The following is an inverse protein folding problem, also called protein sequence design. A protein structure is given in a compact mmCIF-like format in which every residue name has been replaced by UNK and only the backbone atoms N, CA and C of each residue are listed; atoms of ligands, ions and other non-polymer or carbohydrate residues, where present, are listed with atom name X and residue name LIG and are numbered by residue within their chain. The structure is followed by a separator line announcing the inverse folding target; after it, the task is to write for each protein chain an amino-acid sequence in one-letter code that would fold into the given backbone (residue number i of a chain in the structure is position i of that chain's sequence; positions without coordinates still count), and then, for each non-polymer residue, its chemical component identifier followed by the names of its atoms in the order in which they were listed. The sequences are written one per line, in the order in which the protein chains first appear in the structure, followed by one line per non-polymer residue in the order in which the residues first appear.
data_IF_511604228215
#
_entry.id   IF_511604228215
#
_cell.length_a   1.000
_cell.length_b   1.000
_cell.length_c   1.000
_cell.angle_alpha   90.00
_cell.angle_beta   90.00
_cell.angle_gamma   90.00
#
_symmetry.space_group_name_H-M   'P 1'
#
loop_
_entity.id
_entity.type
_entity.pdbx_description
1 polymer ?
#
# COMPACT_ATOMS: atom_id res chain seq x y z
N UNK A 1 77.42 28.05 19.50
CA UNK A 1 77.91 27.45 20.45
C UNK A 1 76.99 26.68 21.69
N UNK A 2 76.55 25.49 22.23
CA UNK A 2 76.34 24.99 23.17
C UNK A 2 76.60 25.27 24.61
N UNK A 3 76.66 25.47 25.91
CA UNK A 3 77.18 25.55 26.72
C UNK A 3 76.91 24.40 27.34
N UNK A 4 78.19 24.12 28.43
CA UNK A 4 79.19 23.19 28.97
C UNK A 4 78.08 22.74 29.96
N UNK A 5 77.67 21.92 29.95
CA UNK A 5 76.88 21.08 30.61
C UNK A 5 77.48 20.53 31.99
N UNK A 6 77.80 21.27 32.80
CA UNK A 6 79.09 21.05 34.16
C UNK A 6 77.76 19.77 34.77
N UNK A 7 78.10 18.69 35.24
CA UNK A 7 77.36 17.08 35.76
C UNK A 7 77.11 17.79 37.08
N UNK A 8 75.56 17.66 37.97
CA UNK A 8 75.63 18.09 38.74
C UNK A 8 75.78 17.28 39.87
N UNK A 9 76.39 18.08 40.91
CA UNK A 9 76.94 17.08 41.92
C UNK A 9 76.27 16.89 42.70
N UNK A 10 75.93 15.00 42.78
CA UNK A 10 75.03 14.45 43.35
C UNK A 10 75.53 14.65 45.29
N UNK A 11 74.56 15.26 46.20
CA UNK A 11 75.07 15.39 47.64
C UNK A 11 74.68 13.97 47.85
N UNK A 12 75.90 13.85 48.71
CA UNK A 12 76.36 12.39 49.77
C UNK A 12 75.36 12.18 50.28
N UNK A 13 75.17 10.85 49.93
CA UNK A 13 74.57 10.09 51.26
C UNK A 13 73.30 9.98 52.00
N UNK A 14 71.99 10.50 51.56
CA UNK A 14 71.06 9.87 52.05
C UNK A 14 70.90 7.88 51.45
N UNK A 15 70.59 7.39 52.03
CA UNK A 15 70.89 5.90 52.39
C UNK A 15 69.48 5.49 51.52
N UNK A 16 69.21 5.34 50.48
CA UNK A 16 67.83 5.35 49.21
C UNK A 16 67.74 3.70 50.02
N UNK A 17 66.38 3.47 50.23
CA UNK A 17 65.75 2.66 51.33
C UNK A 17 65.25 1.94 50.12
N UNK A 18 65.38 1.23 49.69
CA UNK A 18 64.58 0.21 48.84
C UNK A 18 63.79 -0.49 49.22
N UNK A 19 63.21 -0.46 50.33
CA UNK A 19 62.21 -1.58 51.00
C UNK A 19 60.71 0.38 50.86
N UNK A 20 61.31 1.31 51.18
CA UNK A 20 60.66 2.72 51.07
C UNK A 20 60.44 2.78 49.79
N UNK A 21 60.95 2.63 48.59
CA UNK A 21 60.62 2.76 46.98
C UNK A 21 59.67 1.68 46.86
N UNK A 22 59.40 0.67 47.51
CA UNK A 22 58.42 -0.62 46.96
C UNK A 22 57.56 -0.09 47.47
N UNK A 23 57.47 0.22 49.13
CA UNK A 23 55.85 0.41 49.25
C UNK A 23 55.91 1.80 49.00
N UNK A 24 56.70 2.89 48.12
CA UNK A 24 55.99 4.19 47.48
C UNK A 24 54.93 3.31 46.25
N UNK A 25 55.82 2.62 45.49
CA UNK A 25 55.19 1.84 44.26
C UNK A 25 54.03 1.40 44.73
N UNK A 26 53.69 0.21 45.59
CA UNK A 26 52.60 -0.50 45.65
C UNK A 26 51.40 0.38 46.50
N UNK A 27 51.65 1.48 47.06
CA UNK A 27 50.64 2.30 47.58
C UNK A 27 50.54 3.66 46.13
N UNK A 28 51.30 3.84 45.30
CA UNK A 28 50.79 4.54 44.60
C UNK A 28 50.04 3.42 43.32
N UNK A 29 50.52 2.21 43.12
CA UNK A 29 49.61 1.57 42.27
C UNK A 29 48.32 1.34 42.63
N UNK A 30 48.08 0.99 44.27
CA UNK A 30 46.76 0.78 44.85
C UNK A 30 45.95 2.20 44.50
N UNK A 31 46.14 3.43 44.93
CA UNK A 31 45.87 4.75 44.63
C UNK A 31 45.64 4.78 43.28
N UNK A 32 46.39 4.57 42.49
CA UNK A 32 45.86 4.67 41.09
C UNK A 32 44.77 3.63 40.40
N UNK A 33 45.15 2.52 41.21
CA UNK A 33 43.69 1.43 40.98
C UNK A 33 42.39 1.72 41.29
N UNK A 34 42.28 2.31 42.49
CA UNK A 34 41.31 3.32 43.39
C UNK A 34 40.47 4.14 42.70
N UNK A 35 41.38 5.46 42.57
CA UNK A 35 40.63 6.33 41.40
C UNK A 35 40.54 5.72 40.03
N UNK A 36 40.85 4.50 39.12
CA UNK A 36 40.18 4.00 37.93
C UNK A 36 39.21 3.22 38.50
N UNK A 37 39.06 2.71 39.34
CA UNK A 37 37.60 2.18 39.14
C UNK A 37 36.33 3.30 39.95
N UNK A 38 36.55 4.21 40.80
CA UNK A 38 35.76 5.44 41.06
C UNK A 38 35.35 6.12 40.19
N UNK A 39 36.20 6.52 39.34
CA UNK A 39 36.50 6.98 37.91
C UNK A 39 35.39 6.13 37.33
N UNK A 40 35.33 5.07 36.63
CA UNK A 40 34.90 3.91 35.77
C UNK A 40 33.75 4.22 36.41
N UNK A 41 33.19 4.06 37.55
CA UNK A 41 31.55 3.75 38.02
C UNK A 41 31.07 5.29 38.12
N UNK A 42 31.41 6.21 38.12
CA UNK A 42 31.02 7.54 38.47
C UNK A 42 30.99 7.57 36.92
N UNK A 43 31.78 7.67 35.54
CA UNK A 43 31.33 8.41 34.30
C UNK A 43 30.16 6.90 34.00
N UNK A 44 29.96 5.59 34.37
CA UNK A 44 28.70 4.90 33.99
C UNK A 44 27.44 5.20 34.53
N UNK A 45 27.84 5.75 35.68
CA UNK A 45 26.14 6.22 36.72
C UNK A 45 25.79 7.65 36.13
N UNK A 46 26.91 8.61 35.63
CA UNK A 46 26.45 9.87 34.90
C UNK A 46 26.01 9.51 33.67
N UNK A 47 26.41 8.48 32.31
CA UNK A 47 26.29 8.25 31.04
C UNK A 47 24.39 7.37 31.64
N UNK A 48 24.49 6.79 32.80
CA UNK A 48 22.89 6.24 32.96
C UNK A 48 21.88 6.86 33.02
N UNK A 49 22.36 8.03 33.92
CA UNK A 49 21.66 8.95 34.52
C UNK A 49 20.97 9.81 33.50
N UNK A 50 21.82 10.49 32.61
CA UNK A 50 21.75 10.51 31.25
C UNK A 50 20.86 10.32 29.98
N UNK A 51 21.24 8.80 29.80
CA UNK A 51 20.55 8.19 28.81
C UNK A 51 18.83 8.19 29.61
N UNK A 52 18.72 7.64 30.87
CA UNK A 52 17.80 6.94 31.83
C UNK A 52 16.69 8.77 31.70
N UNK A 53 17.17 10.35 31.59
CA UNK A 53 16.75 11.22 31.05
C UNK A 53 16.26 11.82 29.88
N UNK A 54 17.06 11.32 28.98
CA UNK A 54 16.71 11.36 27.84
C UNK A 54 15.75 10.51 27.33
N UNK A 55 15.61 9.09 27.80
CA UNK A 55 14.38 8.23 27.59
C UNK A 55 13.21 8.87 28.45
N UNK A 56 13.64 9.22 29.32
CA UNK A 56 12.02 9.94 29.99
C UNK A 56 11.41 10.84 29.23
N UNK A 57 11.85 12.07 28.83
CA UNK A 57 11.73 12.70 27.89
C UNK A 57 11.49 12.56 26.46
N UNK A 58 12.44 11.67 25.60
CA UNK A 58 11.17 10.75 24.16
C UNK A 58 10.27 10.22 25.00
N UNK A 59 9.83 9.19 25.95
CA UNK A 59 8.22 8.36 26.47
C UNK A 59 7.73 9.59 27.13
N UNK A 60 7.84 10.56 27.38
CA UNK A 60 7.39 11.68 27.68
C UNK A 60 6.39 12.34 26.25
N UNK A 61 7.04 12.73 24.93
CA UNK A 61 6.58 13.35 24.02
C UNK A 61 6.33 12.14 23.07
N UNK A 62 6.35 10.93 23.32
CA UNK A 62 5.81 9.65 22.81
C UNK A 62 4.31 9.97 23.16
N UNK A 63 3.90 9.39 24.67
CA UNK A 63 2.78 9.72 25.59
C UNK A 63 1.69 10.88 24.88
N UNK A 64 2.39 12.19 25.17
CA UNK A 64 1.62 13.44 24.88
C UNK A 64 1.31 13.58 23.17
N UNK A 65 1.81 12.87 22.21
CA UNK A 65 1.53 12.50 20.63
C UNK A 65 0.38 11.11 20.91
N UNK A 66 0.41 10.42 21.84
CA UNK A 66 -0.11 9.60 21.84
C UNK A 66 -1.33 10.06 22.17
N UNK A 67 -2.10 10.95 23.21
CA UNK A 67 -2.67 11.88 23.62
C UNK A 67 -3.63 12.21 22.97
N UNK A 68 -2.88 13.47 22.33
CA UNK A 68 -3.05 14.23 21.21
C UNK A 68 -4.15 13.41 19.85
N UNK A 69 -3.84 12.38 19.83
CA UNK A 69 -4.44 11.49 18.52
C UNK A 69 -5.43 11.03 19.18
N UNK A 70 -5.29 10.23 20.00
CA UNK A 70 -6.72 9.65 21.34
C UNK A 70 -7.39 11.07 21.15
N UNK A 71 -7.30 12.20 21.51
CA UNK A 71 -8.01 13.57 21.51
C UNK A 71 -8.69 13.82 20.42
N UNK A 72 -7.93 13.60 19.28
CA UNK A 72 -8.72 14.15 18.52
C UNK A 72 -9.40 12.71 17.51
N UNK A 73 -9.16 11.25 18.01
CA UNK A 73 -10.02 10.62 17.54
C UNK A 73 -11.64 10.21 18.03
N UNK A 74 -11.62 11.07 19.51
CA UNK A 74 -12.33 11.06 20.43
C UNK A 74 -13.52 12.11 19.91
N UNK A 75 -13.08 13.42 19.75
CA UNK A 75 -13.42 14.29 19.08
C UNK A 75 -14.15 13.97 17.90
N UNK A 76 -13.26 13.21 16.83
CA UNK A 76 -13.83 12.83 15.21
C UNK A 76 -15.14 12.20 15.82
N UNK A 77 -14.72 10.97 16.33
CA UNK A 77 -16.10 9.83 16.95
C UNK A 77 -17.46 10.77 17.58
N UNK A 78 -17.09 11.44 18.25
CA UNK A 78 -18.46 12.14 19.09
C UNK A 78 -19.20 13.28 17.43
N UNK A 79 -18.40 14.35 16.71
CA UNK A 79 -18.72 14.36 15.99
C UNK A 79 -19.73 13.29 14.77
N UNK A 80 -18.57 12.63 14.50
CA UNK A 80 -19.64 11.37 13.52
C UNK A 80 -20.83 10.35 14.49
N UNK A 81 -21.17 10.69 16.02
CA UNK A 81 -21.87 9.78 16.34
C UNK A 81 -23.11 11.52 16.49
N UNK A 82 -22.80 12.41 16.49
CA UNK A 82 -24.24 13.35 17.09
C UNK A 82 -24.83 13.27 15.07
N UNK A 83 -24.01 13.45 14.22
CA UNK A 83 -24.27 13.17 12.38
C UNK A 83 -25.28 11.62 12.35
N UNK A 84 -24.88 10.81 12.78
CA UNK A 84 -25.47 9.35 12.87
C UNK A 84 -26.74 9.65 13.97
N UNK A 85 -26.68 10.03 15.30
CA UNK A 85 -27.88 10.24 15.99
C UNK A 85 -28.85 11.69 15.31
N UNK A 86 -28.23 12.01 14.74
CA UNK A 86 -29.31 13.46 14.45
C UNK A 86 -30.07 12.63 13.08
N UNK A 87 -29.59 12.11 12.34
CA UNK A 87 -29.98 11.53 11.16
C UNK A 87 -30.71 10.46 11.68
N UNK A 88 -30.31 9.34 12.60
CA UNK A 88 -31.06 8.33 13.16
C UNK A 88 -32.86 9.30 13.52
N UNK A 89 -32.65 9.93 14.56
CA UNK A 89 -33.68 10.98 14.78
C UNK A 89 -34.74 11.28 13.54
N UNK A 90 -34.44 11.96 13.04
CA UNK A 90 -34.44 12.09 11.39
C UNK A 90 -35.28 11.04 10.47
N UNK A 91 -34.91 9.71 10.76
CA UNK A 91 -35.40 8.48 10.28
C UNK A 91 -36.26 7.53 11.17
N UNK A 92 -36.33 8.29 12.26
CA UNK A 92 -37.49 7.57 12.75
C UNK A 92 -38.47 8.52 12.97
N UNK A 93 -38.31 9.58 12.98
CA UNK A 93 -39.73 10.85 13.19
C UNK A 93 -40.54 10.38 10.99
N UNK A 94 -39.41 10.18 9.90
CA UNK A 94 -39.90 9.97 8.99
C UNK A 94 -40.62 8.77 8.75
N UNK A 95 -39.96 7.81 9.20
CA UNK A 95 -40.89 6.27 9.31
C UNK A 95 -41.91 6.11 10.20
N UNK A 96 -42.34 7.00 11.51
CA UNK A 96 -43.58 7.38 12.04
C UNK A 96 -44.87 8.30 11.70
N UNK A 97 -44.05 9.14 10.62
CA UNK A 97 -45.14 9.66 9.63
C UNK A 97 -45.57 8.90 8.83
N UNK A 98 -44.24 8.28 8.29
CA UNK A 98 -45.24 7.24 7.11
C UNK A 98 -45.97 6.36 7.52
N UNK A 99 -45.38 5.73 8.33
CA UNK A 99 -46.65 4.39 9.44
C UNK A 99 -48.08 5.47 9.56
N UNK A 100 -48.31 6.74 9.94
CA UNK A 100 -49.16 7.16 10.37
C UNK A 100 -50.30 7.72 8.88
N UNK A 101 -49.35 8.05 7.72
CA UNK A 101 -49.58 8.55 6.39
C UNK A 101 -50.16 6.93 5.91
N UNK A 102 -49.70 5.68 6.23
CA UNK A 102 -49.91 4.60 5.54
C UNK A 102 -51.09 3.80 6.24
N UNK A 103 -51.20 4.49 7.56
CA UNK A 103 -52.45 3.74 8.58
C UNK A 103 -53.34 4.68 7.55
N UNK A 104 -53.31 5.76 7.80
CA UNK A 104 -54.59 6.88 6.86
C UNK A 104 -55.08 7.19 5.55
N UNK A 105 -53.74 5.71 4.26
CA UNK A 105 -54.26 6.06 3.51
C UNK A 105 -54.89 4.35 3.65
N UNK A 106 -54.48 3.29 4.18
CA UNK A 106 -55.19 2.30 4.72
C UNK A 106 -56.68 2.26 4.70
N UNK A 107 -57.19 3.79 5.88
CA UNK A 107 -58.40 3.92 6.20
C UNK A 107 -59.23 4.49 4.20
N UNK A 108 -58.21 5.60 3.85
CA UNK A 108 -59.10 6.20 2.96
C UNK A 108 -59.12 5.14 1.38
N UNK A 109 -58.11 4.07 1.82
CA UNK A 109 -57.70 3.10 0.11
C UNK A 109 -58.59 1.97 0.23
N UNK A 110 -60.08 2.28 0.63
CA UNK A 110 -61.22 1.16 0.19
C UNK A 110 -61.99 1.53 -0.73
N UNK A 111 -61.12 2.85 -1.55
CA UNK A 111 -61.74 3.09 -2.77
C UNK A 111 -60.60 3.74 -4.15
N UNK A 112 -60.83 2.81 -5.13
CA UNK A 112 -59.84 2.58 -6.09
C UNK A 112 -58.61 2.98 -6.25
N UNK A 113 -57.42 0.97 -6.51
CA UNK A 113 -57.09 1.93 -7.95
C UNK A 113 -55.97 2.77 -8.26
N UNK A 114 -54.93 2.62 -7.09
CA UNK A 114 -53.77 3.65 -7.40
C UNK A 114 -52.46 2.28 -7.04
N UNK A 115 -52.11 1.58 -7.93
CA UNK A 115 -51.31 0.54 -7.67
C UNK A 115 -49.73 0.91 -8.46
N UNK A 116 -49.40 1.80 -8.80
CA UNK A 116 -48.25 1.88 -9.60
C UNK A 116 -47.25 2.87 -8.72
N UNK A 117 -47.67 3.64 -7.60
CA UNK A 117 -46.11 4.30 -7.24
C UNK A 117 -45.70 4.08 -6.06
N UNK A 118 -46.60 3.17 -4.74
CA UNK A 118 -46.58 2.76 -3.47
C UNK A 118 -45.20 1.81 -3.21
N UNK A 119 -45.21 1.15 -4.87
CA UNK A 119 -44.98 -0.56 -4.53
C UNK A 119 -43.05 0.07 -3.96
N UNK A 120 -42.78 1.33 -5.03
CA UNK A 120 -41.00 1.43 -4.88
C UNK A 120 -40.60 1.82 -3.50
N UNK A 121 -41.62 3.00 -2.41
CA UNK A 121 -41.45 3.51 -1.26
C UNK A 121 -41.44 2.27 -0.43
N UNK A 122 -41.87 1.36 -0.36
CA UNK A 122 -42.02 0.06 0.93
C UNK A 122 -40.44 -0.19 0.74
N UNK A 123 -40.01 -0.89 -0.34
CA UNK A 123 -38.49 -1.63 -0.79
C UNK A 123 -37.55 -0.62 -0.22
N UNK A 124 -37.69 0.90 0.79
CA UNK A 124 -36.55 1.76 0.69
C UNK A 124 -36.42 1.68 2.13
N UNK A 125 -37.31 1.20 2.98
CA UNK A 125 -37.50 1.36 3.99
C UNK A 125 -36.29 0.23 5.24
N UNK A 126 -34.97 0.54 5.17
CA UNK A 126 -34.34 -0.06 4.93
C UNK A 126 -32.85 0.18 4.41
N UNK A 127 -31.77 1.20 5.17
CA UNK A 127 -30.74 2.07 4.55
C UNK A 127 -30.03 1.40 3.73
N UNK A 128 -30.43 0.30 2.59
CA UNK A 128 -29.61 -0.47 2.09
C UNK A 128 -28.48 0.25 1.98
N UNK A 129 -27.43 -0.15 2.01
CA UNK A 129 -25.98 0.34 2.42
C UNK A 129 -25.50 1.05 0.61
N UNK A 130 -25.12 1.90 0.44
CA UNK A 130 -25.24 2.29 -1.00
C UNK A 130 -24.07 1.97 -1.70
N UNK A 131 -24.21 1.59 -2.94
CA UNK A 131 -23.63 0.74 -4.20
C UNK A 131 -21.71 1.45 -3.66
N UNK A 132 -21.99 2.41 -3.95
CA UNK A 132 -20.74 3.77 -3.14
C UNK A 132 -20.07 2.68 -1.84
N UNK A 133 -20.69 2.84 -0.37
CA UNK A 133 -20.40 2.36 0.42
C UNK A 133 -19.73 1.12 0.60
N UNK A 134 -20.77 0.04 -0.46
CA UNK A 134 -20.41 -1.00 -0.17
C UNK A 134 -19.08 -1.13 -1.34
N UNK A 135 -18.72 -0.71 -2.36
CA UNK A 135 -17.34 -0.71 -2.80
C UNK A 135 -15.99 -0.31 -2.23
N UNK A 136 -16.54 0.97 -1.40
CA UNK A 136 -15.37 1.21 -0.14
C UNK A 136 -15.20 0.35 0.78
N UNK A 137 -15.91 -0.31 1.46
CA UNK A 137 -16.06 -1.46 2.13
C UNK A 137 -15.27 -2.15 1.72
N UNK A 138 -15.31 -3.07 0.75
CA UNK A 138 -14.83 -3.91 0.01
C UNK A 138 -13.63 -3.54 -0.63
N UNK A 139 -12.87 -2.71 -0.92
CA UNK A 139 -11.73 -1.86 -1.37
C UNK A 139 -10.77 -1.60 -0.20
N UNK A 140 -11.81 -1.36 1.15
CA UNK A 140 -10.86 -1.58 2.34
C UNK A 140 -11.14 -2.75 3.05
N UNK A 141 -11.41 -3.72 3.03
CA UNK A 141 -11.71 -4.75 3.09
C UNK A 141 -10.14 -5.77 2.62
N UNK A 142 -9.75 -5.33 1.46
CA UNK A 142 -8.78 -5.83 0.17
C UNK A 142 -7.17 -5.08 0.56
N UNK A 143 -7.88 -4.12 0.73
CA UNK A 143 -6.30 -3.16 1.19
C UNK A 143 -5.30 -3.75 2.90
N UNK A 144 -4.28 -4.65 2.34
CA UNK A 144 -3.85 -5.12 2.99
C UNK A 144 -2.59 -3.85 3.72
N UNK A 145 -2.62 -3.24 5.12
CA UNK A 145 -1.35 -2.59 6.06
C UNK A 145 0.33 -2.96 5.38
N UNK A 146 0.76 -2.24 4.78
CA UNK A 146 2.18 -3.08 4.47
C UNK A 146 3.03 -2.01 6.08
N UNK A 147 3.63 -2.92 6.76
CA UNK A 147 4.70 -2.47 8.03
C UNK A 147 6.07 -2.73 7.42
N UNK A 148 6.44 -1.33 7.08
CA UNK A 148 8.27 -1.71 6.48
C UNK A 148 8.89 -1.12 6.95
N UNK A 149 9.09 -0.39 8.01
CA UNK A 149 9.80 0.48 9.06
C UNK A 149 11.09 -0.37 9.48
N UNK A 150 10.69 -2.02 10.15
CA UNK A 150 11.33 -2.82 10.55
C UNK A 150 11.96 -3.93 9.89
N UNK A 151 11.83 -4.01 8.63
CA UNK A 151 12.52 -5.07 7.64
C UNK A 151 13.85 -5.04 7.24
N UNK A 152 14.24 -6.25 7.34
CA UNK A 152 15.51 -6.35 6.93
C UNK A 152 15.66 -6.35 5.31
N UNK A 153 17.01 -6.37 4.52
CA UNK A 153 16.66 -6.08 2.95
C UNK A 153 16.07 -6.90 2.65
N UNK A 154 16.37 -8.74 2.85
CA UNK A 154 16.49 -9.78 2.23
C UNK A 154 14.55 -10.07 2.56
N UNK A 155 13.77 -9.35 3.14
CA UNK A 155 12.70 -9.45 3.57
C UNK A 155 11.90 -8.12 2.70
N UNK A 156 12.63 -7.19 2.57
CA UNK A 156 12.08 -5.88 1.52
C UNK A 156 12.36 -6.30 0.26
N UNK A 157 12.83 -7.52 -0.42
CA UNK A 157 13.21 -8.19 -1.15
C UNK A 157 12.34 -9.05 -1.41
N UNK A 158 12.14 -9.71 -0.91
CA UNK A 158 10.72 -10.84 -1.10
C UNK A 158 9.29 -10.03 -0.29
N UNK A 159 8.93 -9.12 -0.28
CA UNK A 159 8.02 -8.24 0.15
C UNK A 159 7.78 -7.36 -1.62
N UNK A 160 8.34 -6.66 -1.62
CA UNK A 160 8.21 -6.25 -3.21
C UNK A 160 8.20 -7.39 -4.23
N UNK A 161 8.91 -8.37 -3.94
CA UNK A 161 8.62 -9.41 -5.36
C UNK A 161 6.98 -10.33 -5.20
N UNK A 162 6.04 -10.10 -3.80
CA UNK A 162 4.85 -10.44 -3.55
C UNK A 162 3.98 -9.50 -3.83
N UNK A 163 3.97 -7.97 -3.55
CA UNK A 163 3.55 -7.22 -4.12
C UNK A 163 3.35 -6.78 -5.48
N UNK A 164 4.68 -7.10 -6.67
CA UNK A 164 4.48 -6.56 -7.52
C UNK A 164 3.86 -8.40 -8.14
N UNK A 165 3.95 -9.72 -8.01
CA UNK A 165 2.97 -10.69 -8.02
C UNK A 165 1.49 -9.85 -7.57
N UNK A 166 1.69 -9.72 -7.12
CA UNK A 166 -0.41 -9.67 -6.51
C UNK A 166 -0.86 -8.45 -7.52
N UNK A 167 -0.25 -7.39 -7.91
CA UNK A 167 -0.36 -5.97 -8.89
C UNK A 167 -0.50 -6.83 -10.17
N UNK A 168 0.15 -7.70 -10.56
CA UNK A 168 0.04 -8.46 -11.43
C UNK A 168 -0.81 -8.87 -11.83
N UNK A 169 -1.39 -9.93 -10.76
CA UNK A 169 -2.67 -10.82 -10.90
C UNK A 169 -3.65 -10.07 -11.01
N UNK A 170 -3.86 -9.01 -10.17
CA UNK A 170 -5.27 -7.86 -10.59
C UNK A 170 -5.32 -7.36 -11.58
N UNK A 171 -4.20 -7.32 -12.21
CA UNK A 171 -4.19 -6.41 -13.63
C UNK A 171 -4.91 -7.90 -14.59
N UNK A 172 -4.53 -8.94 -14.78
CA UNK A 172 -4.87 -9.69 -15.16
C UNK A 172 -6.34 -10.29 -15.40
N UNK A 173 -6.69 -10.25 -13.95
CA UNK A 173 -8.43 -10.64 -13.42
C UNK A 173 -9.41 -9.08 -14.22
N UNK A 174 -8.51 -7.78 -14.30
CA UNK A 174 -9.06 -6.59 -14.66
C UNK A 174 -9.20 -6.47 -16.30
N UNK A 175 -7.89 -7.28 -17.00
CA UNK A 175 -8.03 -7.75 -18.38
C UNK A 175 -9.48 -8.69 -18.43
N UNK A 176 -9.59 -9.66 -18.13
CA UNK A 176 -10.34 -10.77 -18.40
C UNK A 176 -11.97 -10.11 -18.00
N UNK A 177 -12.02 -9.73 -17.12
CA UNK A 177 -13.42 -8.43 -16.46
C UNK A 177 -14.08 -7.55 -17.76
N UNK A 178 -12.76 -6.84 -17.91
CA UNK A 178 -12.67 -6.00 -19.62
C UNK A 178 -13.18 -6.79 -20.89
N UNK A 179 -12.46 -8.08 -20.96
CA UNK A 179 -13.03 -8.59 -22.24
C UNK A 179 -14.46 -9.06 -22.44
N UNK A 180 -15.23 -9.77 -20.82
CA UNK A 180 -16.22 -10.35 -20.82
C UNK A 180 -17.06 -9.39 -20.92
N UNK A 181 -16.86 -8.61 -19.99
CA UNK A 181 -17.74 -6.98 -20.42
C UNK A 181 -18.12 -6.56 -21.94
N UNK A 182 -16.55 -6.69 -22.77
CA UNK A 182 -17.14 -6.21 -23.77
C UNK A 182 -17.53 -6.78 -24.79
N UNK A 183 -17.35 -8.38 -24.42
CA UNK A 183 -18.82 -9.58 -24.97
C UNK A 183 -20.15 -9.49 -25.11
N UNK A 184 -20.11 -9.60 -23.49
CA UNK A 184 -21.55 -9.16 -23.00
C UNK A 184 -22.27 -7.57 -23.57
N UNK A 185 -21.47 -6.59 -23.77
CA UNK A 185 -22.01 -5.38 -24.82
C UNK A 185 -23.01 -6.07 -25.76
N UNK A 186 -21.80 -6.39 -26.67
CA UNK A 186 -22.17 -6.72 -27.80
C UNK A 186 -23.56 -8.04 -27.78
N UNK A 187 -23.68 -8.92 -27.15
CA UNK A 187 -24.59 -9.72 -26.85
C UNK A 187 -25.85 -9.49 -26.43
N UNK A 188 -25.92 -8.52 -25.28
CA UNK A 188 -27.18 -6.88 -25.43
C UNK A 188 -27.27 -6.60 -25.93
N UNK A 189 -26.11 -6.13 -27.21
CA UNK A 189 -26.64 -5.10 -28.22
C UNK A 189 -27.69 -5.88 -29.07
N UNK A 190 -26.71 -7.26 -29.43
CA UNK A 190 -27.40 -8.01 -30.59
C UNK A 190 -29.35 -8.20 -29.93
N UNK A 191 -29.29 -8.47 -28.73
CA UNK A 191 -30.67 -9.18 -28.33
C UNK A 191 -31.49 -8.27 -28.27
N UNK A 192 -30.98 -6.86 -28.00
CA UNK A 192 -32.27 -5.82 -27.86
C UNK A 192 -32.56 -5.71 -29.71
N UNK A 193 -31.75 -6.02 -30.79
CA UNK A 193 -32.01 -5.17 -31.90
C UNK A 193 -33.07 -6.34 -32.23
N UNK A 194 -32.66 -8.16 -32.05
CA UNK A 194 -33.89 -9.12 -32.29
C UNK A 194 -34.89 -8.76 -31.53
N UNK A 195 -35.25 -8.44 -29.99
CA UNK A 195 -36.44 -8.02 -29.63
C UNK A 195 -37.23 -6.88 -30.32
N UNK A 196 -36.47 -5.65 -30.57
CA UNK A 196 -37.18 -4.96 -31.30
C UNK A 196 -37.51 -5.13 -32.93
N UNK A 197 -36.98 -6.19 -33.50
CA UNK A 197 -37.45 -6.44 -35.05
C UNK A 197 -38.35 -7.64 -34.78
N UNK A 198 -39.13 -8.06 -33.42
CA UNK A 198 -40.03 -9.00 -33.71
C UNK A 198 -41.63 -7.87 -32.90
N UNK A 199 -41.66 -7.13 -33.09
CA UNK A 199 -42.57 -6.19 -32.68
C UNK A 199 -43.41 -5.92 -34.02
N UNK A 200 -44.42 -6.06 -34.50
CA UNK A 200 -45.41 -5.68 -35.78
C UNK A 200 -46.13 -4.41 -35.33
N UNK A 201 -44.93 -3.31 -36.58
CA UNK A 201 -45.21 -2.16 -37.55
C UNK A 201 -46.29 -2.08 -38.07
N UNK A 202 -47.08 -1.08 -37.64
CA UNK A 202 -48.22 -0.98 -39.24
C UNK A 202 -47.34 -0.03 -40.44
N UNK A 203 -48.04 -0.45 -41.32
CA UNK A 203 -47.25 -0.04 -42.75
C UNK A 203 -46.95 0.84 -42.72
N UNK A 204 -45.92 1.51 -43.13
CA UNK A 204 -45.48 2.17 -44.38
C UNK A 204 -44.25 3.82 -43.63
N UNK A 205 -43.01 3.54 -43.83
CA UNK A 205 -42.38 4.50 -43.65
C UNK A 205 -40.77 4.07 -43.97
N UNK A 206 -40.09 4.61 -45.21
CA UNK A 206 -38.60 4.24 -45.92
C UNK A 206 -37.37 3.87 -44.86
N UNK A 207 -36.58 2.59 -44.84
CA UNK A 207 -35.50 2.51 -43.96
C UNK A 207 -34.71 3.57 -44.24
N UNK A 208 -33.75 4.28 -43.13
CA UNK A 208 -32.82 5.27 -42.95
C UNK A 208 -31.88 4.47 -43.46
N UNK A 209 -30.60 4.96 -44.37
CA UNK A 209 -29.76 4.43 -45.29
C UNK A 209 -28.62 3.94 -44.13
N UNK A 210 -27.72 3.04 -44.02
CA UNK A 210 -27.12 2.14 -43.14
C UNK A 210 -26.36 3.53 -43.50
N UNK A 211 -25.63 4.39 -42.92
CA UNK A 211 -23.76 4.95 -42.70
C UNK A 211 -23.66 4.60 -41.57
N UNK A 212 -22.84 3.30 -41.73
CA UNK A 212 -21.32 3.09 -40.82
C UNK A 212 -21.11 4.45 -40.43
N UNK A 213 -21.06 4.20 -38.88
CA UNK A 213 -20.03 5.40 -38.24
C UNK A 213 -18.91 4.53 -37.34
N UNK A 214 -18.17 4.50 -38.51
CA UNK A 214 -16.47 4.80 -37.92
C UNK A 214 -16.34 5.97 -37.59
N UNK A 215 -16.51 6.07 -36.10
CA UNK A 215 -15.75 6.84 -35.12
C UNK A 215 -15.67 6.11 -33.42
N UNK A 216 -14.21 5.63 -33.40
CA UNK A 216 -14.09 5.72 -32.17
C UNK A 216 -14.16 7.02 -30.98
N UNK A 217 -15.25 7.11 -30.16
CA UNK A 217 -15.69 8.11 -29.16
C UNK A 217 -14.89 8.29 -28.43
N UNK A 218 -13.83 9.19 -28.62
CA UNK A 218 -12.93 10.38 -27.45
C UNK A 218 -13.08 8.86 -26.15
N UNK A 219 -13.14 8.37 -25.74
CA UNK A 219 -12.70 7.45 -24.38
C UNK A 219 -11.94 6.31 -24.26
N UNK A 220 -11.55 6.28 -25.32
CA UNK A 220 -10.55 5.16 -25.65
C UNK A 220 -8.86 5.57 -25.75
N UNK A 221 -8.83 6.63 -25.85
CA UNK A 221 -7.75 7.89 -26.09
C UNK A 221 -6.50 7.30 -24.69
N UNK A 222 -6.90 6.99 -23.23
CA UNK A 222 -6.39 6.93 -22.62
C UNK A 222 -5.61 5.71 -22.01
N UNK A 223 -6.01 4.56 -22.93
CA UNK A 223 -5.76 2.92 -22.95
C UNK A 223 -4.70 2.19 -24.22
N UNK A 224 -3.86 3.03 -24.35
CA UNK A 224 -2.41 2.87 -25.24
C UNK A 224 -1.31 2.92 -25.05
N UNK A 225 -0.84 4.18 -23.52
CA UNK A 225 0.53 3.96 -24.06
C UNK A 225 0.69 2.70 -23.18
N UNK A 226 -0.18 1.85 -22.28
CA UNK A 226 0.51 0.74 -21.37
C UNK A 226 0.71 -0.23 -21.93
N UNK A 227 0.06 -0.30 -23.21
CA UNK A 227 0.25 -1.84 -24.11
C UNK A 227 1.31 -1.96 -25.05
N UNK A 228 1.67 -0.32 -25.49
CA UNK A 228 3.12 -0.46 -26.28
C UNK A 228 4.15 -0.84 -25.38
N UNK A 229 4.18 -0.39 -23.50
CA UNK A 229 5.02 -0.63 -23.00
C UNK A 229 5.47 -1.81 -22.52
N UNK A 230 3.93 -2.16 -22.51
CA UNK A 230 4.01 -3.97 -21.78
C UNK A 230 4.27 -5.08 -22.86
N UNK A 231 4.01 -4.80 -24.54
CA UNK A 231 4.31 -5.39 -25.40
C UNK A 231 6.26 -4.71 -25.54
N UNK A 232 6.27 -4.17 -25.10
CA UNK A 232 8.19 -3.76 -25.57
C UNK A 232 8.56 -4.18 -24.82
N UNK A 233 8.14 -4.32 -22.99
CA UNK A 233 8.87 -5.14 -21.61
C UNK A 233 8.90 -6.75 -22.14
N UNK A 234 8.13 -7.15 -22.50
CA UNK A 234 7.84 -8.87 -22.79
C UNK A 234 8.83 -8.75 -24.17
N UNK A 235 8.30 -8.15 -25.18
CA UNK A 235 9.54 -8.90 -26.34
C UNK A 235 10.78 -8.47 -25.58
N UNK A 236 11.45 -7.15 -25.24
CA UNK A 236 12.55 -7.33 -24.54
C UNK A 236 13.03 -8.11 -23.46
N UNK A 237 12.18 -8.68 -23.07
CA UNK A 237 12.44 -9.47 -21.81
C UNK A 237 13.19 -11.21 -22.28
N UNK A 238 11.94 -11.41 -23.80
CA UNK A 238 12.04 -12.40 -24.73
C UNK A 238 13.30 -12.49 -25.22
N UNK A 239 13.65 -11.19 -25.73
CA UNK A 239 15.18 -11.27 -26.54
C UNK A 239 16.25 -11.07 -25.71
N UNK A 240 16.16 -10.67 -24.39
CA UNK A 240 17.26 -10.82 -23.51
C UNK A 240 17.27 -12.17 -22.61
N UNK A 241 16.51 -13.16 -22.49
CA UNK A 241 16.37 -14.48 -22.36
C UNK A 241 17.08 -15.48 -23.81
N UNK A 242 16.09 -15.04 -24.82
CA UNK A 242 17.43 -15.45 -25.64
C UNK A 242 18.57 -14.97 -25.97
N UNK A 243 19.09 -14.07 -25.93
CA UNK A 243 20.56 -13.61 -25.53
C UNK A 243 21.15 -14.21 -24.68
N UNK A 244 20.75 -14.57 -23.67
CA UNK A 244 21.30 -15.05 -22.75
C UNK A 244 21.58 -16.47 -22.84
N UNK A 245 20.96 -17.04 -23.48
CA UNK A 245 20.94 -18.50 -23.71
C UNK A 245 21.55 -18.93 -24.58
N UNK A 246 21.82 -17.77 -25.77
CA UNK A 246 22.80 -17.69 -26.70
C UNK A 246 24.34 -17.41 -26.38
N UNK A 247 24.16 -16.72 -25.31
CA UNK A 247 25.82 -16.56 -24.70
C UNK A 247 26.68 -17.34 -23.83
N UNK A 248 25.16 -18.34 -23.21
CA UNK A 248 25.59 -19.50 -22.52
C UNK A 248 26.22 -20.66 -23.57
N UNK A 249 25.65 -20.50 -24.80
CA UNK A 249 26.24 -21.30 -26.25
C UNK A 249 27.79 -21.01 -26.39
N UNK A 250 28.18 -20.03 -26.34
CA UNK A 250 29.20 -18.85 -26.31
C UNK A 250 30.69 -19.19 -25.60
N UNK A 251 30.27 -19.56 -24.60
CA UNK A 251 30.96 -19.74 -23.25
C UNK A 251 31.38 -21.42 -22.95
N UNK A 252 31.09 -22.69 -23.69
CA UNK A 252 31.39 -23.56 -23.69
C UNK A 252 32.69 -23.88 -24.92
N UNK A 253 34.06 -24.03 -24.86
CA UNK A 253 34.49 -24.53 -26.01
C UNK A 253 34.66 -26.04 -25.75
N UNK A 254 33.29 -26.99 -25.88
CA UNK A 254 33.64 -28.64 -26.36
C UNK A 254 32.84 -28.62 -26.27
N UNK A 255 32.08 -28.57 -27.66
CA UNK A 255 31.59 -29.97 -28.47
C UNK A 255 31.22 -29.11 -29.86
N UNK A 256 32.10 -30.14 -30.83
CA UNK A 256 31.75 -29.46 -32.46
C UNK A 256 30.87 -30.15 -32.78
N UNK A 257 29.77 -29.46 -33.99
CA UNK A 257 28.75 -30.57 -35.21
C UNK A 257 27.51 -30.77 -34.65
N UNK A 258 26.77 -30.68 -35.53
CA UNK A 258 26.18 -30.65 -36.52
C UNK A 258 24.51 -29.86 -36.80
N UNK A 259 24.29 -29.34 -37.86
CA UNK A 259 23.05 -28.78 -38.30
C UNK A 259 22.67 -27.23 -37.91
N UNK A 260 22.96 -25.80 -38.58
CA UNK A 260 22.22 -24.90 -38.70
C UNK A 260 21.72 -25.00 -40.21
N UNK A 261 20.79 -25.29 -40.30
CA UNK A 261 20.09 -25.03 -41.61
C UNK A 261 18.33 -24.51 -41.39
N UNK A 262 17.42 -23.96 -41.86
CA UNK A 262 16.27 -23.64 -42.23
C UNK A 262 15.08 -23.87 -41.33
N UNK A 263 14.34 -23.10 -40.72
CA UNK A 263 13.08 -23.03 -40.26
C UNK A 263 12.60 -22.30 -39.34
N UNK A 264 12.80 -20.90 -39.66
CA UNK A 264 11.87 -19.97 -39.35
C UNK A 264 12.13 -18.39 -39.84
N UNK A 265 11.87 -18.40 -40.87
CA UNK A 265 11.27 -17.25 -42.28
C UNK A 265 10.09 -17.61 -42.56
N UNK A 266 8.95 -17.80 -42.02
CA UNK A 266 7.50 -17.64 -42.27
C UNK A 266 6.92 -17.51 -41.15
N UNK A 267 5.91 -16.28 -41.43
CA UNK A 267 5.44 -15.59 -40.19
C UNK A 267 5.78 -14.70 -39.60
N UNK A 268 6.43 -13.56 -40.53
CA UNK A 268 6.29 -11.98 -40.24
C UNK A 268 6.13 -11.51 -41.87
N UNK A 269 4.44 -11.02 -42.17
CA UNK A 269 4.43 -9.78 -43.20
C UNK A 269 2.60 -9.76 -42.44
N UNK A 270 2.37 -8.27 -42.78
CA UNK A 270 1.79 -7.95 -42.06
C UNK A 270 0.30 -8.15 -41.75
#
# INVERSE_FOLDING_TARGET
MLPNLVPPKIPDGEKVDFDDIHRKRMEKDLNELQTLIEAHFESRKKEEEELIGLKDRIEKRRSERAEQQRIRSEREKERQKRLEEERARKEEEEAKRKAEDDAKKKKTLTSLHFGGYMQKTERRSGKKQTEREKKKKILSDRRKPLDIDNLSQDKLKEKANELWKWMHQLEAEKFELQYKFQRQKYEVRKRCRLQAGAAPTPKGKPAPHDSYPGSLTAVDSITMPTYRFMHKLYVLTILSQVCESNLHMIRNPRHKCVHTTRGLIVMLQP
#
